data_IF_392068649833
#
_entry.id   IF_392068649833
#
_cell.length_a   1.000
_cell.length_b   1.000
_cell.length_c   1.000
_cell.angle_alpha   90.00
_cell.angle_beta   90.00
_cell.angle_gamma   90.00
#
_symmetry.space_group_name_H-M   'P 1'
#
loop_
_entity.id
_entity.type
_entity.pdbx_description
1 polymer ?
#
# COMPACT_ATOMS: atom_id res chain seq x y z
N UNK A 1 19.02 23.77 3.88
CA UNK A 1 17.61 23.39 3.64
C UNK A 1 16.56 23.97 3.04
N UNK A 2 15.88 23.67 2.35
CA UNK A 2 15.08 24.34 1.32
C UNK A 2 13.57 25.10 1.96
N UNK A 3 13.63 26.13 2.57
CA UNK A 3 12.66 26.49 3.98
C UNK A 3 11.94 27.52 2.52
N UNK A 4 11.03 26.64 1.63
CA UNK A 4 10.64 27.78 0.62
C UNK A 4 8.76 27.08 0.36
N UNK A 5 8.76 25.68 2.04
CA UNK A 5 7.48 24.75 1.88
C UNK A 5 5.99 26.33 2.48
N UNK A 6 6.77 26.99 3.29
CA UNK A 6 5.90 27.94 3.83
C UNK A 6 4.90 29.25 2.53
N UNK A 7 5.97 29.21 1.51
CA UNK A 7 5.51 29.81 0.63
C UNK A 7 4.06 28.97 -0.24
N UNK A 8 3.94 27.79 0.31
CA UNK A 8 2.82 26.84 -0.31
C UNK A 8 1.87 26.78 0.45
N UNK A 9 1.87 26.73 1.85
CA UNK A 9 0.91 26.87 3.17
C UNK A 9 0.74 28.47 3.25
N UNK A 10 0.60 28.94 2.70
CA UNK A 10 0.53 30.59 3.15
C UNK A 10 -1.19 30.56 3.37
N UNK A 11 -2.36 29.39 3.26
CA UNK A 11 -3.83 29.77 3.58
C UNK A 11 -3.83 28.87 4.56
N UNK A 12 -4.45 29.34 5.95
CA UNK A 12 -5.17 28.42 6.95
C UNK A 12 -6.20 27.69 6.16
N UNK A 13 -6.44 26.71 5.67
CA UNK A 13 -7.58 25.42 5.49
C UNK A 13 -8.81 25.67 6.93
N UNK A 14 -10.00 25.97 6.42
CA UNK A 14 -11.02 26.05 6.83
C UNK A 14 -11.47 24.51 7.28
N UNK A 15 -10.85 23.64 6.59
CA UNK A 15 -11.43 22.21 6.80
C UNK A 15 -10.32 21.59 7.07
N UNK A 16 -10.14 20.76 8.06
CA UNK A 16 -10.00 19.25 9.01
C UNK A 16 -9.82 18.52 8.48
N UNK A 17 -8.64 17.95 7.96
CA UNK A 17 -8.74 16.33 7.69
C UNK A 17 -8.07 15.51 9.01
N UNK A 18 -9.13 14.86 8.97
CA UNK A 18 -9.08 13.46 9.61
C UNK A 18 -9.35 12.14 9.60
N UNK A 19 -8.52 11.07 10.16
CA UNK A 19 -8.64 9.94 9.38
C UNK A 19 -9.94 9.10 11.01
N UNK A 20 -10.83 8.55 10.21
CA UNK A 20 -11.67 7.89 10.82
C UNK A 20 -11.40 6.45 10.88
N UNK A 21 -11.73 5.44 12.14
CA UNK A 21 -11.45 4.34 12.50
C UNK A 21 -11.59 3.28 11.28
N UNK A 22 -10.83 2.55 10.81
CA UNK A 22 -10.90 1.45 10.34
C UNK A 22 -12.18 0.08 10.26
N UNK A 23 -12.97 -0.20 9.92
CA UNK A 23 -13.80 -1.02 10.31
C UNK A 23 -13.79 -2.38 10.01
N UNK A 24 -13.86 -3.43 10.58
CA UNK A 24 -13.44 -5.16 10.27
C UNK A 24 -14.34 -5.45 8.39
N UNK A 25 -15.68 -4.89 8.27
CA UNK A 25 -15.87 -4.86 6.74
C UNK A 25 -15.61 -4.27 6.20
N UNK A 26 -14.70 -3.28 6.13
CA UNK A 26 -13.84 -2.55 5.53
C UNK A 26 -12.49 -3.10 4.80
N UNK A 27 -11.86 -3.80 5.54
CA UNK A 27 -11.04 -4.94 5.91
C UNK A 27 -11.42 -6.06 4.85
N UNK A 28 -12.28 -6.78 5.19
CA UNK A 28 -13.02 -7.70 4.52
C UNK A 28 -13.18 -7.46 3.19
N UNK A 29 -14.16 -7.11 3.19
CA UNK A 29 -14.33 -5.90 1.63
C UNK A 29 -12.93 -6.22 0.96
N UNK A 30 -11.85 -5.02 1.12
CA UNK A 30 -10.75 -5.32 0.83
C UNK A 30 -9.81 -6.27 0.34
N UNK A 31 -10.01 -7.24 1.14
CA UNK A 31 -9.57 -8.93 1.23
C UNK A 31 -10.28 -9.50 0.07
N UNK A 32 -11.37 -9.21 0.09
CA UNK A 32 -11.96 -10.43 -0.96
C UNK A 32 -11.88 -9.53 -2.25
N UNK A 33 -11.47 -8.30 -2.51
CA UNK A 33 -11.15 -7.43 -4.11
C UNK A 33 -9.82 -8.31 -4.08
N UNK A 34 -9.08 -8.49 -3.52
CA UNK A 34 -7.36 -9.05 -3.80
C UNK A 34 -7.98 -9.81 -5.00
N UNK A 35 -6.51 -9.24 -6.01
CA UNK A 35 -6.27 -10.26 -7.37
C UNK A 35 -5.66 -11.22 -7.18
N UNK A 36 -6.15 -12.89 -6.86
CA UNK A 36 -5.12 -13.68 -6.48
C UNK A 36 -4.63 -14.29 -7.60
N UNK A 37 -4.39 -13.61 -8.86
CA UNK A 37 -3.15 -13.97 -9.36
C UNK A 37 -2.05 -13.25 -10.06
N UNK A 38 -1.77 -12.27 -8.54
CA UNK A 38 -0.71 -11.42 -8.89
C UNK A 38 0.59 -12.12 -7.98
N UNK A 39 1.48 -11.24 -8.18
CA UNK A 39 2.39 -11.17 -7.56
C UNK A 39 2.87 -11.64 -6.01
N UNK A 40 3.18 -12.40 -5.30
CA UNK A 40 3.91 -12.07 -3.94
C UNK A 40 4.54 -11.05 -3.42
N UNK A 41 3.98 -10.33 -2.46
CA UNK A 41 4.68 -9.80 -2.09
C UNK A 41 6.34 -9.92 -1.73
N UNK A 42 7.14 -9.01 -0.69
CA UNK A 42 8.54 -9.55 -0.66
C UNK A 42 8.60 -10.34 0.84
N UNK A 43 7.39 -10.91 1.96
CA UNK A 43 6.71 -11.20 3.15
C UNK A 43 6.17 -12.98 2.40
N UNK A 44 6.35 -12.99 1.17
CA UNK A 44 6.34 -14.36 0.68
C UNK A 44 4.70 -15.07 0.74
N UNK A 45 3.93 -13.83 1.24
CA UNK A 45 2.40 -14.26 1.91
C UNK A 45 1.74 -14.14 0.62
N UNK A 46 1.04 -15.20 -0.05
CA UNK A 46 0.12 -14.82 -1.30
C UNK A 46 -1.13 -14.24 -1.01
N UNK A 47 -1.95 -13.39 -2.06
CA UNK A 47 -2.93 -12.80 -1.68
C UNK A 47 -4.26 -13.52 -1.72
N UNK A 48 -3.99 -15.21 -2.50
CA UNK A 48 -5.22 -16.02 -2.45
C UNK A 48 -5.16 -16.31 -0.70
N UNK A 49 -4.08 -16.55 -0.24
CA UNK A 49 -3.84 -16.92 1.39
C UNK A 49 -4.60 -15.78 2.15
N UNK A 50 -4.58 -14.77 1.92
CA UNK A 50 -4.86 -13.34 2.94
C UNK A 50 -6.63 -13.88 2.42
N UNK A 51 -7.00 -14.14 1.15
CA UNK A 51 -8.54 -14.27 0.66
C UNK A 51 -8.91 -15.44 1.53
N UNK A 52 -8.56 -16.71 1.75
CA UNK A 52 -8.98 -17.99 2.30
C UNK A 52 -8.88 -17.68 3.69
N UNK A 53 -8.34 -16.79 4.44
CA UNK A 53 -8.06 -16.54 5.45
C UNK A 53 -8.66 -15.42 6.18
N UNK A 54 -9.12 -15.12 5.79
CA UNK A 54 -9.75 -13.54 5.41
C UNK A 54 -10.40 -12.91 7.49
N UNK A 55 -11.14 -14.20 7.49
CA UNK A 55 -12.09 -14.02 8.35
C UNK A 55 -11.30 -13.86 10.12
N UNK A 56 -10.12 -14.70 9.86
CA UNK A 56 -8.91 -15.20 10.55
C UNK A 56 -8.27 -14.06 11.29
N UNK A 57 -7.59 -13.41 10.11
CA UNK A 57 -6.79 -12.17 9.68
C UNK A 57 -6.81 -10.68 9.91
N UNK A 58 -8.24 -10.59 9.45
CA UNK A 58 -9.55 -8.81 9.18
C UNK A 58 -9.12 -8.28 10.73
N UNK A 59 -9.15 -9.50 12.01
CA UNK A 59 -9.39 -8.38 13.49
C UNK A 59 -7.89 -7.87 13.30
N UNK A 60 -6.76 -9.13 12.94
CA UNK A 60 -5.15 -7.84 13.40
C UNK A 60 -5.23 -6.96 12.30
N UNK A 61 -5.10 -7.08 10.83
CA UNK A 61 -5.16 -5.89 10.02
C UNK A 61 -5.83 -4.47 10.69
N UNK A 62 -7.08 -4.81 11.22
CA UNK A 62 -7.65 -3.87 11.44
C UNK A 62 -6.87 -3.14 13.03
N UNK A 63 -6.67 -3.63 13.85
CA UNK A 63 -6.10 -3.36 14.61
C UNK A 63 -4.31 -2.48 14.45
N UNK A 64 -3.95 -3.06 13.31
CA UNK A 64 -2.28 -2.56 12.82
C UNK A 64 -2.61 -1.43 12.11
N UNK A 65 -3.76 -1.15 11.64
CA UNK A 65 -4.39 -0.39 10.60
C UNK A 65 -4.65 1.07 11.56
N UNK A 66 -6.05 0.63 11.94
CA UNK A 66 -6.43 2.05 13.42
C UNK A 66 -5.14 2.46 14.43
N UNK A 67 -4.30 1.41 14.63
CA UNK A 67 -3.17 1.80 15.23
C UNK A 67 -1.92 2.73 14.28
N UNK A 68 -1.72 2.29 13.33
CA UNK A 68 -0.90 3.15 12.82
C UNK A 68 -1.46 4.27 11.90
N UNK A 69 -3.00 4.69 11.95
CA UNK A 69 -3.26 5.92 11.71
C UNK A 69 -3.09 6.96 12.68
N UNK A 70 -3.85 6.33 14.12
CA UNK A 70 -3.45 7.27 15.26
C UNK A 70 -2.38 7.43 15.66
N UNK A 71 -1.51 6.96 15.64
CA UNK A 71 0.19 7.28 16.02
C UNK A 71 0.72 7.80 14.85
N UNK A 72 0.56 7.57 13.42
CA UNK A 72 1.48 7.73 12.82
C UNK A 72 2.58 6.69 12.08
N UNK A 73 2.64 6.04 12.89
CA UNK A 73 3.72 5.14 12.79
C UNK A 73 3.33 3.58 12.14
N UNK A 74 3.84 3.22 10.87
CA UNK A 74 3.46 2.60 10.07
C UNK A 74 4.75 1.32 10.30
N UNK A 75 4.20 -0.03 10.19
CA UNK A 75 5.17 -1.32 10.26
C UNK A 75 6.20 -1.49 9.34
N UNK A 76 7.91 -1.54 9.79
CA UNK A 76 8.92 -1.68 8.12
C UNK A 76 8.59 -2.10 7.09
N UNK A 77 7.87 -3.51 7.37
CA UNK A 77 7.31 -4.32 6.44
C UNK A 77 6.28 -3.80 4.99
N UNK A 78 5.37 -3.18 5.95
CA UNK A 78 4.29 -2.31 4.88
C UNK A 78 5.01 -1.33 4.54
N UNK A 79 6.17 -0.78 4.35
CA UNK A 79 6.83 0.25 3.53
C UNK A 79 7.76 -0.22 2.66
N UNK A 80 8.15 -1.87 2.84
CA UNK A 80 8.92 -2.17 1.79
C UNK A 80 8.20 -2.88 0.43
N UNK A 81 8.66 -2.20 -0.89
CA UNK A 81 8.14 -2.74 -1.79
C UNK A 81 9.00 -3.56 -3.22
N UNK A 82 8.83 -4.46 -3.59
CA UNK A 82 9.25 -4.55 -4.43
C UNK A 82 9.31 -4.41 -5.73
N UNK A 83 10.15 -3.64 -6.40
CA UNK A 83 10.49 -2.87 -7.89
C UNK A 83 10.64 -4.35 -9.05
N UNK A 84 10.03 -4.35 -9.94
CA UNK A 84 9.98 -5.08 -11.38
C UNK A 84 9.65 -4.67 -12.52
N UNK A 85 11.02 -3.98 -13.27
CA UNK A 85 10.62 -3.24 -14.80
C UNK A 85 9.56 -4.40 -15.27
N UNK A 86 8.61 -3.38 -15.75
CA UNK A 86 7.37 -4.14 -16.70
C UNK A 86 7.74 -3.47 -18.08
N UNK A 87 7.96 -4.10 -19.46
CA UNK A 87 8.07 -3.47 -20.54
C UNK A 87 6.30 -3.06 -20.76
N UNK A 88 6.45 -1.53 -21.09
CA UNK A 88 5.19 -1.51 -21.53
C UNK A 88 4.68 -1.69 -23.45
N UNK A 89 4.09 -2.30 -23.53
CA UNK A 89 3.99 -2.65 -25.28
C UNK A 89 4.34 -1.73 -26.08
N UNK A 90 5.22 -2.21 -27.06
CA UNK A 90 5.64 -2.02 -28.16
C UNK A 90 6.72 -2.24 -28.49
N UNK A 91 7.75 -1.65 -29.44
CA UNK A 91 8.85 -2.45 -30.12
C UNK A 91 10.09 -2.67 -28.90
N UNK A 92 10.41 -3.71 -28.80
CA UNK A 92 11.51 -4.17 -28.23
C UNK A 92 12.66 -3.94 -28.87
N UNK A 93 13.48 -2.47 -28.01
CA UNK A 93 14.56 -2.59 -28.58
C UNK A 93 15.49 -3.39 -28.32
N UNK A 94 15.65 -4.30 -29.73
CA UNK A 94 16.30 -5.80 -29.41
C UNK A 94 18.07 -4.99 -28.56
N UNK A 95 18.53 -5.78 -27.72
CA UNK A 95 20.08 -4.98 -27.16
C UNK A 95 20.80 -5.70 -28.54
N UNK A 96 21.52 -5.12 -29.28
CA UNK A 96 22.45 -6.10 -30.09
C UNK A 96 23.42 -6.30 -29.46
N UNK A 97 23.02 -8.32 -29.20
CA UNK A 97 24.78 -8.60 -29.19
C UNK A 97 25.78 -8.36 -29.65
N UNK A 98 26.56 -7.41 -28.54
CA UNK A 98 27.63 -6.92 -29.10
C UNK A 98 28.14 -6.35 -27.90
N UNK A 99 29.09 -7.35 -27.16
CA UNK A 99 30.06 -7.87 -27.28
C UNK A 99 30.60 -9.65 -27.16
#
# INVERSE_FOLDING_TARGET
ANTDFKRYMKFKTQHKFNFENININEVLNALEKLKTSKSTGHDNIPAKLLKDASDAVAPFLVFIFNTSLKHGIFPDDLKTARISPIHKSGEKKIELSGC
#
